data_IF_264936016184
#
_entry.id   IF_264936016184
#
_cell.length_a   1.000
_cell.length_b   1.000
_cell.length_c   1.000
_cell.angle_alpha   90.00
_cell.angle_beta   90.00
_cell.angle_gamma   90.00
#
_symmetry.space_group_name_H-M   'P 1'
#
loop_
_entity.id
_entity.type
_entity.pdbx_description
1 polymer ?
#
# COMPACT_ATOMS: atom_id res chain seq x y z
N UNK A 1 1.22 7.60 -0.81
CA UNK A 1 1.03 6.41 -1.50
C UNK A 1 1.83 5.13 -1.40
N UNK A 2 2.61 5.25 -2.63
CA UNK A 2 3.53 4.36 -3.26
C UNK A 2 4.48 3.89 -1.82
N UNK A 3 4.90 4.75 -1.17
CA UNK A 3 6.18 4.51 0.08
C UNK A 3 5.20 4.12 0.88
N UNK A 4 3.75 4.29 1.39
CA UNK A 4 3.18 3.65 2.60
C UNK A 4 2.80 1.83 1.88
N UNK A 5 2.72 1.61 0.61
CA UNK A 5 2.03 -0.09 0.23
C UNK A 5 3.55 -0.59 -0.17
N UNK A 6 4.51 -0.01 -0.58
CA UNK A 6 5.87 -0.23 0.16
C UNK A 6 6.23 -1.06 1.60
N UNK A 7 6.12 -0.09 2.19
CA UNK A 7 6.40 -0.30 3.47
C UNK A 7 5.75 -1.53 3.80
N UNK A 8 4.48 -1.73 4.16
CA UNK A 8 3.15 -2.86 3.85
C UNK A 8 4.02 -4.10 3.44
N UNK A 9 4.18 -3.85 2.16
CA UNK A 9 4.47 -4.96 1.35
C UNK A 9 5.48 -5.59 1.66
N UNK A 10 6.90 -4.48 2.27
CA UNK A 10 8.13 -5.01 2.55
C UNK A 10 7.88 -5.76 4.00
N UNK A 11 6.92 -5.36 5.33
CA UNK A 11 7.26 -5.40 6.31
C UNK A 11 6.14 -6.99 6.47
N UNK A 12 5.42 -7.51 5.34
CA UNK A 12 4.59 -8.55 5.21
C UNK A 12 5.76 -9.67 4.58
N UNK A 13 6.46 -9.30 3.67
CA UNK A 13 7.46 -9.98 3.07
C UNK A 13 8.57 -10.75 4.29
N UNK A 14 9.12 -9.47 5.00
CA UNK A 14 9.85 -9.98 6.27
C UNK A 14 9.33 -10.95 7.41
N UNK A 15 8.37 -10.68 7.58
CA UNK A 15 7.12 -11.15 8.45
C UNK A 15 6.97 -12.82 7.96
N UNK A 16 7.15 -13.11 6.37
CA UNK A 16 7.10 -14.23 6.01
C UNK A 16 5.49 -14.59 5.33
N UNK A 17 4.46 -12.96 5.55
CA UNK A 17 3.40 -13.47 4.76
C UNK A 17 2.79 -13.68 3.34
N UNK A 18 4.22 -13.30 2.94
CA UNK A 18 4.09 -12.66 0.91
C UNK A 18 5.98 -13.09 0.60
N UNK A 19 6.25 -13.38 -0.54
CA UNK A 19 6.97 -13.40 -1.39
C UNK A 19 7.85 -12.46 -1.19
N UNK A 20 8.89 -12.17 -1.98
CA UNK A 20 9.71 -11.52 -1.96
C UNK A 20 8.47 -10.84 -3.99
N UNK A 21 8.47 -12.02 -4.86
CA UNK A 21 7.46 -11.27 -6.08
C UNK A 21 6.10 -10.54 -6.12
N UNK A 22 6.20 -10.74 -4.48
CA UNK A 22 4.82 -10.76 -4.68
C UNK A 22 4.53 -8.66 -3.98
N UNK A 23 5.78 -8.10 -3.39
CA UNK A 23 6.01 -7.06 -2.95
C UNK A 23 5.50 -6.16 -4.19
N UNK A 24 6.03 -6.09 -5.01
CA UNK A 24 5.49 -5.25 -6.43
C UNK A 24 3.92 -5.12 -6.83
N UNK A 25 3.76 -6.68 -6.54
CA UNK A 25 2.10 -6.96 -7.16
C UNK A 25 1.31 -6.14 -5.99
N UNK A 26 1.69 -6.15 -4.74
CA UNK A 26 0.80 -5.95 -3.69
C UNK A 26 1.01 -3.99 -4.33
N UNK A 27 2.05 -3.46 -4.27
CA UNK A 27 2.46 -2.03 -4.53
C UNK A 27 1.61 -1.62 -5.79
N UNK A 28 1.44 -2.22 -6.98
CA UNK A 28 0.70 -1.72 -7.67
C UNK A 28 -0.65 -2.03 -8.15
N UNK A 29 -1.13 -3.18 -7.11
CA UNK A 29 -2.82 -3.18 -7.00
C UNK A 29 -3.19 -2.37 -5.81
N UNK A 30 -2.29 -1.91 -5.10
CA UNK A 30 -2.52 -1.05 -4.02
C UNK A 30 -3.02 0.67 -4.45
N UNK A 31 -1.80 0.83 -5.76
CA UNK A 31 -2.15 1.95 -6.77
C UNK A 31 -2.94 2.39 -7.51
N UNK A 32 -3.31 1.14 -7.89
CA UNK A 32 -4.47 0.51 -8.97
C UNK A 32 -5.94 1.02 -8.37
N UNK A 33 -5.88 0.96 -7.11
CA UNK A 33 -7.75 1.31 -6.16
C UNK A 33 -7.69 2.52 -5.66
N UNK A 34 -6.35 3.29 -6.03
CA UNK A 34 -6.89 4.46 -5.83
C UNK A 34 -7.24 5.49 -7.16
N UNK A 35 -7.74 6.45 -6.89
CA UNK A 35 -8.14 7.92 -7.88
C UNK A 35 -7.26 8.77 -7.65
N UNK A 36 -6.50 9.02 -8.46
CA UNK A 36 -5.12 9.78 -8.37
C UNK A 36 -5.61 11.53 -8.22
N UNK A 37 -5.48 11.70 -6.77
CA UNK A 37 -6.06 13.35 -5.96
C UNK A 37 -4.35 13.58 -6.09
N UNK A 38 -4.06 15.26 -6.23
CA UNK A 38 -3.23 15.83 -5.63
C UNK A 38 -3.63 16.55 -4.24
N UNK A 39 -3.41 16.00 -3.37
CA UNK A 39 -3.02 16.43 -2.23
C UNK A 39 -3.08 18.22 -1.84
N UNK A 40 -4.02 18.94 -0.80
CA UNK A 40 -3.84 20.09 -0.89
C UNK A 40 -3.45 20.59 0.05
N UNK A 41 -3.73 19.81 1.42
CA UNK A 41 -3.44 19.39 2.74
C UNK A 41 -2.40 18.55 3.45
N UNK A 42 -1.63 18.96 4.54
CA UNK A 42 -1.59 18.07 5.11
C UNK A 42 -2.38 16.52 5.58
N UNK A 43 -3.15 17.73 6.17
CA UNK A 43 -4.48 16.31 6.41
C UNK A 43 -4.91 15.39 5.28
N UNK A 44 -5.16 15.78 4.08
CA UNK A 44 -5.08 14.96 2.72
C UNK A 44 -3.79 13.80 2.81
N UNK A 45 -2.56 14.28 2.83
CA UNK A 45 -1.47 13.15 2.83
C UNK A 45 -1.49 12.26 3.74
N UNK A 46 -2.03 13.14 4.29
CA UNK A 46 -1.57 11.82 6.18
C UNK A 46 -3.10 10.94 5.80
N UNK A 47 -4.38 11.32 5.33
CA UNK A 47 -5.55 10.12 5.09
C UNK A 47 -5.25 9.40 3.74
N UNK A 48 -4.51 9.76 2.63
CA UNK A 48 -3.90 9.25 1.58
C UNK A 48 -2.52 8.18 2.23
N UNK A 49 -2.05 8.29 2.86
CA UNK A 49 -1.32 7.58 3.58
C UNK A 49 -2.01 6.08 4.06
N UNK A 50 -3.20 6.66 5.14
CA UNK A 50 -3.72 5.84 6.15
C UNK A 50 -4.35 4.50 5.28
N UNK A 51 -5.41 5.08 3.92
CA UNK A 51 -5.93 4.87 2.79
C UNK A 51 -4.80 3.38 2.29
N UNK A 52 -3.49 3.92 1.86
CA UNK A 52 -2.77 3.10 1.10
C UNK A 52 -2.33 2.26 2.15
N UNK A 53 -1.90 2.29 3.74
CA UNK A 53 -2.13 0.92 4.05
C UNK A 53 -3.05 0.25 4.23
N UNK A 54 -3.92 0.76 4.45
CA UNK A 54 -5.34 -0.04 5.06
C UNK A 54 -5.82 -1.03 3.46
N UNK A 55 -5.32 -0.44 2.36
CA UNK A 55 -5.62 -1.26 1.23
C UNK A 55 -4.64 -2.17 0.86
N UNK A 56 -3.39 -2.04 0.91
CA UNK A 56 -2.35 -2.64 0.87
C UNK A 56 -2.46 -3.91 2.04
N UNK A 57 -2.92 -4.11 3.40
CA UNK A 57 -3.25 -4.56 3.96
C UNK A 57 -4.16 -5.57 3.55
N UNK A 58 -5.07 -5.05 3.27
CA UNK A 58 -6.63 -5.82 2.60
C UNK A 58 -5.89 -6.66 1.54
N UNK A 59 -4.81 -5.94 0.26
CA UNK A 59 -4.64 -7.22 -0.63
C UNK A 59 -4.02 -8.42 -0.43
N UNK A 60 -2.69 -8.12 1.11
CA UNK A 60 -2.35 -9.29 1.04
C UNK A 60 -2.84 -10.34 1.93
N UNK A 61 -3.88 -10.02 3.05
CA UNK A 61 -4.79 -11.02 3.11
C UNK A 61 -6.03 -12.09 2.23
N UNK A 62 -5.83 -11.03 1.21
CA UNK A 62 -6.48 -11.74 -0.13
C UNK A 62 -5.67 -12.38 -1.21
N UNK A 63 -4.48 -12.63 -1.00
CA UNK A 63 -3.58 -13.09 -1.73
C UNK A 63 -3.50 -14.66 -1.15
#
# INVERSE_FOLDING_TARGET
>A
MLNAANEIAVHAFLSGQINFLEIPAVVERTLDQHRAITPSSLEEIIEIDGWARTAANKIIRNL
#
